data_IF_505331508127
#
_entry.id   IF_505331508127
#
_cell.length_a   1.000
_cell.length_b   1.000
_cell.length_c   1.000
_cell.angle_alpha   90.00
_cell.angle_beta   90.00
_cell.angle_gamma   90.00
#
_symmetry.space_group_name_H-M   'P 1'
#
loop_
_entity.id
_entity.type
_entity.pdbx_description
1 polymer ?
#
# COMPACT_ATOMS: atom_id res chain seq x y z
N UNK A 1 -36.68 15.66 19.48
CA UNK A 1 -35.49 16.74 18.32
C UNK A 1 -34.81 15.85 19.01
N UNK A 2 -34.59 14.66 18.77
CA UNK A 2 -33.61 13.50 18.97
C UNK A 2 -32.45 14.23 18.11
N UNK A 3 -31.03 14.06 18.76
CA UNK A 3 -30.07 14.91 18.95
C UNK A 3 -29.09 13.53 17.88
N UNK A 4 -28.85 13.96 17.08
CA UNK A 4 -27.88 12.86 16.24
C UNK A 4 -26.47 12.09 17.03
N UNK A 5 -26.61 11.98 18.36
CA UNK A 5 -25.12 10.86 19.17
C UNK A 5 -25.98 10.08 19.52
N UNK A 6 -27.34 8.84 19.28
CA UNK A 6 -27.71 7.76 19.62
C UNK A 6 -27.35 6.55 18.30
N UNK A 7 -26.88 7.02 16.99
CA UNK A 7 -26.55 6.27 16.08
C UNK A 7 -25.72 5.48 16.12
N UNK A 8 -25.58 3.95 16.29
CA UNK A 8 -24.66 3.17 16.67
C UNK A 8 -23.68 3.83 15.86
N UNK A 9 -22.07 3.40 16.22
CA UNK A 9 -20.88 3.30 15.77
C UNK A 9 -20.64 2.11 14.60
N UNK A 10 -20.39 2.97 13.16
CA UNK A 10 -20.00 1.62 12.59
C UNK A 10 -18.88 0.50 12.91
N UNK A 11 -18.82 -0.42 12.63
CA UNK A 11 -18.15 -1.42 12.65
C UNK A 11 -16.46 -0.70 12.30
N UNK A 12 -15.24 -0.54 13.22
CA UNK A 12 -13.89 -0.38 12.70
C UNK A 12 -13.98 -1.43 11.32
N UNK A 13 -13.01 -0.85 10.04
CA UNK A 13 -12.38 -1.74 9.36
C UNK A 13 -10.48 -1.44 9.48
N UNK A 14 -9.85 -2.65 9.44
CA UNK A 14 -8.67 -2.51 9.68
C UNK A 14 -8.07 -2.46 7.93
N UNK A 15 -7.18 -1.12 8.03
CA UNK A 15 -6.44 -1.21 6.47
C UNK A 15 -4.73 -1.73 6.83
N UNK A 16 -3.77 -2.17 6.17
CA UNK A 16 -2.72 -2.17 6.19
C UNK A 16 -1.94 -1.43 5.34
N UNK A 17 -0.70 -1.20 5.58
CA UNK A 17 0.84 -0.30 4.78
C UNK A 17 1.45 -1.49 3.90
N UNK A 18 1.58 -0.95 2.37
CA UNK A 18 1.96 -2.03 1.79
C UNK A 18 3.72 -1.34 1.74
N UNK A 19 4.95 -2.53 2.17
CA UNK A 19 6.20 -1.44 2.54
C UNK A 19 7.03 -1.86 1.32
N UNK A 20 6.40 -0.82 0.12
CA UNK A 20 7.05 -1.11 -1.19
C UNK A 20 8.69 -0.41 -0.53
N UNK A 21 8.85 0.33 0.01
CA UNK A 21 10.30 0.78 0.38
C UNK A 21 11.25 -0.15 1.00
N UNK A 22 10.61 -1.83 1.03
CA UNK A 22 11.45 -2.48 1.91
C UNK A 22 10.75 -2.36 3.92
N UNK A 23 10.81 -3.54 4.36
CA UNK A 23 10.72 -3.92 5.45
C UNK A 23 11.81 -4.52 6.46
N UNK A 24 11.69 -4.38 7.87
CA UNK A 24 12.43 -5.59 8.67
C UNK A 24 12.69 -5.44 10.51
N UNK A 25 13.19 -6.15 11.18
CA UNK A 25 12.80 -5.90 12.58
C UNK A 25 13.27 -4.85 13.15
N UNK A 26 14.01 -4.26 12.63
CA UNK A 26 15.04 -3.46 12.92
C UNK A 26 14.52 -1.72 12.18
N UNK A 27 14.40 -0.64 13.16
CA UNK A 27 14.51 0.63 12.51
C UNK A 27 16.54 1.59 12.39
N UNK A 28 16.12 2.13 11.66
CA UNK A 28 17.86 3.12 11.74
C UNK A 28 18.67 1.93 11.08
N UNK A 29 18.02 1.33 10.31
CA UNK A 29 19.43 0.95 9.29
C UNK A 29 20.02 1.44 7.62
N UNK A 30 20.32 1.43 7.14
CA UNK A 30 20.63 1.89 6.28
C UNK A 30 19.83 1.02 4.93
N UNK A 31 19.43 -0.55 4.82
CA UNK A 31 19.39 -1.15 4.43
C UNK A 31 18.11 -2.39 4.78
N UNK A 32 16.82 -2.16 3.92
CA UNK A 32 15.92 -3.31 4.42
C UNK A 32 16.38 -4.78 5.01
N UNK A 33 16.27 -5.32 5.90
CA UNK A 33 16.35 -6.55 5.95
C UNK A 33 15.38 -7.78 5.16
N UNK A 34 14.24 -7.18 4.85
CA UNK A 34 13.45 -7.60 3.49
C UNK A 34 13.02 -6.70 2.83
N UNK A 35 13.72 -6.88 1.61
CA UNK A 35 13.83 -5.86 0.02
C UNK A 35 12.30 -6.03 -0.34
N UNK A 36 12.01 -4.56 -0.90
CA UNK A 36 10.41 -5.15 -1.30
C UNK A 36 10.28 -5.40 -2.92
N UNK A 37 10.99 -7.11 -2.69
CA UNK A 37 10.75 -7.88 -3.78
C UNK A 37 9.31 -7.72 -4.02
N UNK A 38 8.91 -8.59 -5.33
CA UNK A 38 7.12 -9.02 -5.42
C UNK A 38 6.71 -10.12 -4.59
N UNK A 39 8.11 -10.90 -4.53
CA UNK A 39 7.40 -12.23 -4.04
C UNK A 39 7.46 -11.61 -2.39
N UNK A 40 8.02 -10.83 -1.96
CA UNK A 40 7.62 -10.71 -0.36
C UNK A 40 6.09 -9.67 -0.33
N UNK A 41 6.01 -8.73 -1.48
CA UNK A 41 4.92 -8.40 -0.87
C UNK A 41 3.19 -8.82 -1.19
N UNK A 42 3.99 -9.96 -2.53
CA UNK A 42 2.79 -10.64 -2.69
C UNK A 42 2.23 -11.68 -1.32
N UNK A 43 3.04 -12.11 -0.52
CA UNK A 43 3.16 -12.77 0.85
C UNK A 43 1.89 -11.99 1.76
N UNK A 44 2.72 -10.73 1.51
CA UNK A 44 1.85 -9.71 2.64
C UNK A 44 0.61 -9.58 2.52
N UNK A 45 0.30 -9.38 1.27
CA UNK A 45 -0.97 -8.97 0.47
C UNK A 45 -1.81 -10.24 0.89
N UNK A 46 -1.66 -11.54 0.12
CA UNK A 46 -2.13 -12.50 0.51
C UNK A 46 -2.79 -13.11 2.07
N UNK A 47 -1.21 -12.48 2.75
CA UNK A 47 -2.23 -12.72 4.35
C UNK A 47 -3.08 -11.57 4.44
N UNK A 48 -2.47 -10.60 4.21
CA UNK A 48 -3.80 -9.78 4.98
C UNK A 48 -5.01 -9.54 4.31
N UNK A 49 -5.36 -10.43 3.31
CA UNK A 49 -6.26 -10.71 2.27
C UNK A 49 -6.80 -11.76 2.75
N UNK A 50 -6.31 -12.92 3.61
CA UNK A 50 -6.50 -14.12 4.36
C UNK A 50 -6.97 -13.91 6.10
N UNK A 51 -6.34 -12.85 6.61
CA UNK A 51 -7.20 -12.38 7.41
C UNK A 51 -7.99 -11.38 7.65
N UNK A 52 -8.58 -11.17 6.36
CA UNK A 52 -9.84 -9.67 6.25
C UNK A 52 -9.78 -8.78 6.61
N UNK A 53 -8.35 -8.25 6.24
CA UNK A 53 -8.40 -6.69 5.91
C UNK A 53 -9.03 -5.94 4.80
N UNK A 54 -9.58 -5.27 5.41
CA UNK A 54 -10.46 -4.37 4.21
C UNK A 54 -9.65 -3.79 3.06
N UNK A 55 -8.49 -2.92 3.20
CA UNK A 55 -8.16 -2.50 2.07
C UNK A 55 -6.12 -2.28 2.37
N UNK A 56 -5.40 -2.30 1.50
CA UNK A 56 -4.21 -1.83 1.72
C UNK A 56 -4.11 -0.90 0.97
N UNK A 57 -3.03 0.28 1.73
CA UNK A 57 -2.18 1.43 0.89
C UNK A 57 -1.22 1.30 0.64
N UNK A 58 -1.05 1.51 -0.89
CA UNK A 58 0.43 1.42 -1.72
C UNK A 58 0.53 2.74 -1.40
N UNK A 59 1.66 3.51 -1.23
CA UNK A 59 2.08 4.66 -0.98
C UNK A 59 3.14 4.93 -2.52
N UNK A 60 3.41 6.14 -2.67
CA UNK A 60 4.39 6.90 -3.76
C UNK A 60 5.07 7.40 -3.17
N UNK A 61 5.97 7.08 -4.08
CA UNK A 61 7.70 7.87 -3.75
C UNK A 61 8.41 7.96 -4.92
N UNK A 62 9.34 8.19 -5.34
CA UNK A 62 10.28 8.14 -6.69
C UNK A 62 11.93 8.01 -6.11
N UNK A 63 12.28 7.91 -4.78
CA UNK A 63 13.18 7.19 -3.89
C UNK A 63 12.90 6.86 -2.44
N UNK A 64 13.66 6.20 -2.07
CA UNK A 64 13.22 5.07 -0.96
C UNK A 64 13.27 6.25 0.46
N UNK A 65 12.22 6.17 1.31
CA UNK A 65 12.17 7.38 2.56
C UNK A 65 11.98 6.25 3.93
N UNK A 66 12.64 5.34 3.60
CA UNK A 66 12.62 4.81 5.38
C UNK A 66 13.86 4.12 5.55
N UNK A 67 14.86 4.07 4.38
CA UNK A 67 16.33 3.44 4.26
C UNK A 67 16.48 4.22 3.40
N UNK A 68 18.58 4.14 3.12
CA UNK A 68 19.17 5.09 2.15
C UNK A 68 18.47 5.42 0.86
N UNK A 69 18.83 6.32 0.59
CA UNK A 69 17.76 7.22 -0.47
C UNK A 69 17.86 6.26 -2.26
N UNK A 70 19.04 5.38 -2.52
CA UNK A 70 19.01 5.01 -3.61
C UNK A 70 19.01 3.43 -3.16
N UNK A 71 18.60 2.58 -2.12
CA UNK A 71 17.76 1.55 -1.51
C UNK A 71 16.79 1.28 -2.61
N UNK A 72 16.56 0.16 -2.63
CA UNK A 72 15.92 -0.33 -3.63
C UNK A 72 14.27 0.13 -3.30
N UNK A 73 13.26 0.35 -4.36
CA UNK A 73 11.90 1.06 -3.95
C UNK A 73 11.22 0.14 -4.88
N UNK A 74 9.80 -0.47 -4.78
CA UNK A 74 8.75 -1.10 -5.70
C UNK A 74 7.61 0.45 -6.18
N UNK A 75 7.78 0.52 -7.44
CA UNK A 75 7.10 1.23 -7.79
C UNK A 75 5.49 1.23 -7.86
N UNK A 76 4.85 2.26 -7.45
CA UNK A 76 3.64 2.19 -6.90
C UNK A 76 2.42 1.63 -8.03
N UNK A 77 2.50 1.85 -8.92
CA UNK A 77 1.51 1.65 -10.23
C UNK A 77 1.63 0.04 -10.68
N UNK A 78 2.38 0.15 -11.23
CA UNK A 78 3.18 -1.73 -12.03
C UNK A 78 3.30 -3.01 -10.71
N UNK A 79 3.50 -2.42 -9.06
CA UNK A 79 3.33 -2.66 -7.87
C UNK A 79 1.90 -3.49 -7.64
N UNK A 80 0.91 -2.12 -7.90
CA UNK A 80 -0.25 -2.70 -7.29
C UNK A 80 -1.13 -3.16 -8.37
N UNK A 81 -0.72 -3.27 -9.76
CA UNK A 81 -1.15 -3.85 -10.89
C UNK A 81 -1.04 -5.24 -10.92
N UNK A 82 -0.06 -5.62 -10.39
CA UNK A 82 1.00 -6.83 -10.46
C UNK A 82 0.11 -7.23 -9.23
N UNK A 83 -0.23 -6.92 -8.37
CA UNK A 83 -0.63 -7.79 -6.73
C UNK A 83 -2.29 -7.67 -6.77
N UNK A 84 -2.69 -6.59 -7.34
CA UNK A 84 -3.90 -7.27 -8.01
C UNK A 84 -4.32 -8.27 -9.04
N UNK A 85 -3.78 -8.53 -9.79
CA UNK A 85 -3.53 -9.73 -11.03
C UNK A 85 -3.25 -10.84 -10.24
N UNK A 86 -3.07 -11.09 -9.11
CA UNK A 86 -3.12 -12.13 -8.14
C UNK A 86 -3.79 -12.27 -6.67
N UNK A 87 -4.75 -11.44 -6.70
CA UNK A 87 -5.69 -11.54 -5.61
C UNK A 87 -7.48 -11.16 -5.91
N UNK A 88 -7.76 -11.49 -4.87
CA UNK A 88 -9.66 -11.69 -5.28
C UNK A 88 -10.37 -11.12 -4.79
N UNK A 89 -9.80 -10.67 -3.44
CA UNK A 89 -10.81 -9.46 -2.91
C UNK A 89 -10.42 -8.38 -1.91
N UNK A 90 -9.40 -8.59 -1.97
CA UNK A 90 -8.90 -7.38 -1.35
C UNK A 90 -8.83 -5.61 -1.85
N UNK A 91 -9.09 -4.98 -1.14
CA UNK A 91 -8.97 -3.78 -1.86
C UNK A 91 -7.74 -2.80 -1.88
N UNK A 92 -7.32 -1.97 -3.16
CA UNK A 92 -6.02 -1.30 -3.27
C UNK A 92 -6.45 0.10 -2.70
N UNK A 93 -5.96 0.98 -1.66
CA UNK A 93 -5.91 2.60 -1.83
C UNK A 93 -5.06 2.90 -2.49
N UNK A 94 -5.13 3.67 -3.93
CA UNK A 94 -3.32 3.84 -4.41
C UNK A 94 -2.94 5.58 -3.73
N UNK A 95 -1.81 5.50 -3.60
CA UNK A 95 -1.21 6.98 -3.48
C UNK A 95 -1.02 7.55 -4.82
N UNK A 96 -1.05 8.66 -4.77
CA UNK A 96 -1.61 9.99 -6.11
C UNK A 96 -0.16 11.26 -5.74
N UNK A 97 0.12 11.39 -6.85
CA UNK A 97 1.10 12.91 -6.88
C UNK A 97 0.64 13.33 -7.90
N UNK A 98 -0.04 14.48 -8.04
CA UNK A 98 -0.81 14.81 -9.35
C UNK A 98 0.03 15.32 -10.31
N UNK A 99 0.87 15.77 -9.56
CA UNK A 99 2.24 16.81 -10.51
C UNK A 99 2.89 16.05 -10.99
N UNK A 100 3.36 14.51 -11.55
CA UNK A 100 3.67 13.61 -11.54
C UNK A 100 3.85 13.07 -12.81
N UNK A 101 1.96 12.92 -12.98
CA UNK A 101 1.71 12.06 -13.70
C UNK A 101 0.56 12.96 -14.65
N UNK A 102 0.36 12.58 -15.85
CA UNK A 102 -1.01 13.10 -16.76
C UNK A 102 -1.83 12.73 -16.11
N UNK A 103 -3.05 13.81 -15.49
CA UNK A 103 -4.52 13.48 -15.16
C UNK A 103 -5.59 12.31 -16.55
N UNK A 104 -5.41 12.62 -17.65
CA UNK A 104 -5.91 11.91 -18.33
C UNK A 104 -5.26 10.57 -18.86
N UNK A 105 -4.23 10.56 -18.76
CA UNK A 105 -3.30 9.34 -18.62
C UNK A 105 -3.70 8.24 -17.17
N UNK A 106 -3.95 9.35 -16.10
CA UNK A 106 -3.93 8.56 -14.90
C UNK A 106 -5.37 8.24 -14.21
N UNK A 107 -6.22 8.63 -15.55
CA UNK A 107 -7.43 8.42 -15.15
C UNK A 107 -7.79 7.15 -16.34
N UNK A 108 -6.99 6.74 -17.28
CA UNK A 108 -7.12 5.37 -17.83
C UNK A 108 -6.83 4.27 -17.35
N UNK A 109 -5.71 4.75 -16.30
CA UNK A 109 -4.82 3.31 -15.10
C UNK A 109 -5.62 2.77 -14.47
N UNK A 110 -6.31 3.46 -13.67
CA UNK A 110 -7.41 3.88 -12.43
C UNK A 110 -8.63 2.97 -12.95
#
# INVERSE_FOLDING_TARGET
>A
MATKSDAPRPEPRFDWFIPIDGDGAHIGTFRAERPPSFEYLRKVVETAEQLGYYSLLIPTRFSNGLFEESAPLAETWTTVTALAAVTSRIRFLVAVRPGFISTGLFAQMA
#
